data_IF_820869636899
#
_entry.id   IF_820869636899
#
_cell.length_a   1.000
_cell.length_b   1.000
_cell.length_c   1.000
_cell.angle_alpha   90.00
_cell.angle_beta   90.00
_cell.angle_gamma   90.00
#
_symmetry.space_group_name_H-M   'P 1'
#
loop_
_entity.id
_entity.type
_entity.pdbx_description
1 polymer ?
#
# COMPACT_ATOMS: atom_id res chain seq x y z
N UNK A 1 -47.23 -20.24 -88.60
CA UNK A 1 -47.70 -21.44 -88.40
C UNK A 1 -47.16 -21.86 -86.67
N UNK A 2 -48.55 -22.18 -86.33
CA UNK A 2 -48.80 -22.50 -85.09
C UNK A 2 -48.60 -23.63 -84.73
N UNK A 3 -48.13 -23.70 -82.92
CA UNK A 3 -47.95 -24.58 -82.30
C UNK A 3 -48.59 -24.22 -80.81
N UNK A 4 -49.55 -24.22 -80.02
CA UNK A 4 -50.16 -24.41 -79.25
C UNK A 4 -49.34 -25.61 -77.90
N UNK A 5 -49.19 -24.63 -77.14
CA UNK A 5 -48.92 -25.88 -75.77
C UNK A 5 -49.31 -25.43 -74.51
N UNK A 6 -50.62 -26.30 -74.32
CA UNK A 6 -51.37 -26.04 -73.16
C UNK A 6 -50.51 -27.09 -71.57
N UNK A 7 -50.21 -26.25 -70.98
CA UNK A 7 -50.05 -26.84 -69.57
C UNK A 7 -51.14 -26.67 -68.83
N UNK A 8 -51.38 -27.62 -67.73
CA UNK A 8 -52.49 -28.43 -67.21
C UNK A 8 -51.94 -27.57 -65.53
N UNK A 9 -52.54 -26.89 -64.82
CA UNK A 9 -52.39 -26.68 -63.28
C UNK A 9 -52.94 -27.97 -62.57
N UNK A 10 -52.25 -28.20 -61.98
CA UNK A 10 -51.81 -29.17 -60.90
C UNK A 10 -51.83 -28.27 -59.52
N UNK A 11 -52.46 -28.14 -58.61
CA UNK A 11 -52.55 -27.28 -57.54
C UNK A 11 -51.74 -27.75 -56.26
N UNK A 12 -50.69 -27.56 -55.69
CA UNK A 12 -50.06 -27.89 -54.61
C UNK A 12 -50.43 -26.90 -53.51
N UNK A 13 -51.49 -27.25 -52.43
CA UNK A 13 -51.21 -26.15 -51.30
C UNK A 13 -50.38 -26.24 -50.71
N UNK A 14 -49.81 -25.45 -50.55
CA UNK A 14 -48.88 -25.49 -49.58
C UNK A 14 -49.10 -24.94 -47.97
N UNK A 15 -49.65 -25.84 -46.86
CA UNK A 15 -49.70 -25.61 -45.68
C UNK A 15 -48.37 -24.49 -44.98
N UNK A 16 -48.46 -23.54 -44.27
CA UNK A 16 -47.54 -22.31 -44.43
C UNK A 16 -48.26 -22.83 -42.76
N UNK A 17 -47.36 -23.79 -42.12
CA UNK A 17 -47.09 -24.01 -40.26
C UNK A 17 -46.15 -22.44 -39.88
N UNK A 18 -47.04 -21.89 -39.48
CA UNK A 18 -46.66 -20.50 -38.51
C UNK A 18 -46.29 -21.19 -37.09
N UNK A 19 -44.94 -22.10 -37.12
CA UNK A 19 -44.52 -22.40 -35.93
C UNK A 19 -43.89 -20.97 -34.84
N UNK A 20 -44.91 -20.71 -34.10
CA UNK A 20 -44.77 -19.60 -33.25
C UNK A 20 -43.42 -20.16 -31.85
N UNK A 21 -42.20 -19.48 -32.08
CA UNK A 21 -41.30 -19.71 -31.31
C UNK A 21 -42.00 -18.95 -30.20
N UNK A 22 -42.69 -19.46 -29.08
CA UNK A 22 -42.24 -18.62 -27.70
C UNK A 22 -41.02 -19.05 -26.88
N UNK A 23 -39.96 -17.75 -27.13
CA UNK A 23 -38.98 -17.88 -26.62
C UNK A 23 -39.42 -17.21 -25.07
N UNK A 24 -39.18 -18.56 -23.97
CA UNK A 24 -39.52 -18.17 -22.84
C UNK A 24 -38.06 -17.27 -22.47
N UNK A 25 -38.25 -16.15 -22.23
CA UNK A 25 -36.85 -15.28 -21.31
C UNK A 25 -37.07 -15.87 -20.05
N UNK A 26 -36.27 -16.67 -19.54
CA UNK A 26 -35.64 -17.13 -18.20
C UNK A 26 -35.31 -15.73 -17.40
N UNK A 27 -36.01 -14.77 -16.93
CA UNK A 27 -35.13 -13.77 -16.02
C UNK A 27 -35.10 -14.32 -14.62
N UNK A 28 -33.60 -14.44 -14.94
CA UNK A 28 -32.70 -15.34 -13.69
C UNK A 28 -32.22 -14.02 -12.54
N UNK A 29 -33.29 -13.84 -11.66
CA UNK A 29 -33.21 -13.16 -10.77
C UNK A 29 -32.24 -13.73 -9.79
N UNK A 30 -31.53 -12.88 -9.79
CA UNK A 30 -30.44 -12.87 -9.28
C UNK A 30 -30.96 -12.90 -7.51
N UNK A 31 -30.30 -13.88 -6.70
CA UNK A 31 -30.53 -14.11 -5.13
C UNK A 31 -29.75 -13.31 -4.52
N UNK A 32 -31.18 -12.90 -3.39
CA UNK A 32 -30.64 -11.68 -2.82
C UNK A 32 -29.58 -11.95 -1.92
N UNK A 33 -28.52 -10.76 -2.27
CA UNK A 33 -26.88 -10.76 -1.28
C UNK A 33 -27.31 -11.55 0.01
N UNK A 34 -26.43 -12.56 0.23
CA UNK A 34 -26.37 -12.70 1.55
C UNK A 34 -26.47 -12.12 3.20
N UNK A 35 -27.11 -12.38 3.37
CA UNK A 35 -27.05 -11.08 4.99
C UNK A 35 -25.60 -11.98 5.97
N UNK A 36 -25.10 -11.24 6.68
CA UNK A 36 -23.83 -11.23 7.30
C UNK A 36 -24.72 -12.07 8.89
N UNK A 37 -24.22 -12.98 9.44
CA UNK A 37 -24.77 -13.69 10.47
C UNK A 37 -23.63 -13.20 11.47
N UNK A 38 -24.09 -12.36 12.76
CA UNK A 38 -23.26 -11.68 13.65
C UNK A 38 -23.20 -13.35 14.84
N UNK A 39 -21.72 -13.38 15.35
CA UNK A 39 -21.67 -14.04 16.43
C UNK A 39 -20.92 -13.35 17.46
N UNK A 40 -20.66 -14.01 18.66
CA UNK A 40 -19.67 -13.22 19.63
C UNK A 40 -18.83 -14.32 20.48
N UNK A 41 -17.51 -14.11 20.13
CA UNK A 41 -16.90 -15.66 20.79
C UNK A 41 -16.12 -14.88 21.96
N UNK A 42 -15.61 -15.47 22.70
CA UNK A 42 -14.25 -14.94 23.33
C UNK A 42 -13.55 -15.64 23.34
N UNK A 43 -12.09 -14.49 23.44
CA UNK A 43 -11.12 -15.06 22.37
C UNK A 43 -9.57 -14.32 24.04
N UNK A 44 -8.77 -15.29 23.23
CA UNK A 44 -7.60 -15.52 24.93
C UNK A 44 -6.66 -14.56 24.28
N UNK A 45 -6.33 -13.74 23.50
CA UNK A 45 -5.53 -12.52 22.93
C UNK A 45 -5.59 -11.24 23.76
N UNK A 46 -6.49 -11.21 23.51
CA UNK A 46 -7.12 -10.07 24.41
C UNK A 46 -7.72 -9.95 25.57
N UNK A 47 -7.96 -11.32 25.82
CA UNK A 47 -8.95 -11.94 27.00
C UNK A 47 -9.82 -11.25 27.09
N UNK A 48 -10.57 -11.24 26.14
CA UNK A 48 -12.16 -10.76 25.90
C UNK A 48 -13.12 -11.23 25.21
N UNK A 49 -13.95 -10.29 24.61
CA UNK A 49 -14.87 -10.91 23.41
C UNK A 49 -14.78 -10.09 22.44
N UNK A 50 -14.79 -10.90 20.91
CA UNK A 50 -14.81 -10.78 19.84
C UNK A 50 -16.15 -10.73 19.14
N UNK A 51 -16.33 -9.55 18.64
CA UNK A 51 -17.68 -9.42 17.54
C UNK A 51 -17.72 -9.69 15.99
N UNK A 52 -17.95 -10.64 15.33
CA UNK A 52 -17.68 -11.55 14.09
C UNK A 52 -18.81 -11.30 13.18
N UNK A 53 -18.76 -11.30 11.89
CA UNK A 53 -19.77 -11.37 10.96
C UNK A 53 -19.50 -12.35 9.76
N UNK A 54 -19.95 -13.46 9.58
CA UNK A 54 -19.76 -13.97 8.48
C UNK A 54 -21.14 -14.30 7.22
N UNK A 55 -20.14 -14.26 5.83
CA UNK A 55 -21.49 -14.35 5.16
C UNK A 55 -20.54 -15.27 4.03
N UNK A 56 -21.94 -15.52 3.24
CA UNK A 56 -21.67 -16.99 2.07
C UNK A 56 -21.84 -18.19 2.23
N UNK A 57 -21.16 -19.07 1.75
CA UNK A 57 -21.47 -20.59 1.89
C UNK A 57 -20.19 -21.37 2.49
N UNK A 58 -20.39 -21.78 3.43
CA UNK A 58 -18.94 -22.12 4.35
C UNK A 58 -18.13 -22.93 4.27
N UNK A 59 -18.15 -23.79 2.53
CA UNK A 59 -17.27 -24.48 2.25
C UNK A 59 -16.71 -23.77 0.86
N UNK A 60 -17.17 -22.59 0.62
CA UNK A 60 -16.43 -21.50 0.00
C UNK A 60 -15.17 -21.20 0.39
N UNK A 61 -14.15 -21.01 -1.00
CA UNK A 61 -12.75 -20.38 -0.31
C UNK A 61 -13.01 -18.82 0.52
N UNK A 62 -12.26 -19.19 1.77
CA UNK A 62 -12.04 -18.35 2.96
C UNK A 62 -11.59 -16.45 2.53
N UNK A 63 -12.39 -15.59 2.80
CA UNK A 63 -11.71 -14.03 2.62
C UNK A 63 -12.22 -13.36 4.02
N UNK A 64 -10.82 -13.41 4.33
CA UNK A 64 -10.88 -12.20 5.53
C UNK A 64 -10.66 -10.65 5.40
N UNK A 65 -11.98 -9.99 6.08
CA UNK A 65 -11.31 -8.44 5.99
C UNK A 65 -11.00 -8.18 7.64
N UNK A 66 -10.06 -7.37 7.73
CA UNK A 66 -9.26 -6.26 8.93
C UNK A 66 -9.32 -5.04 8.76
N UNK A 67 -10.38 -4.71 9.43
CA UNK A 67 -10.92 -3.17 9.30
C UNK A 67 -9.62 -2.08 10.09
N UNK A 68 -9.63 -0.74 10.17
CA UNK A 68 -8.66 -0.08 10.09
C UNK A 68 -8.96 0.75 11.43
N UNK A 69 -7.70 1.20 11.76
CA UNK A 69 -8.36 2.26 13.56
C UNK A 69 -9.72 3.55 12.86
N UNK A 70 -10.44 2.96 14.47
CA UNK A 70 -11.59 3.55 14.59
C UNK A 70 -12.70 2.41 15.12
N UNK A 71 -13.88 3.24 15.29
CA UNK A 71 -15.29 2.36 16.08
C UNK A 71 -16.07 2.07 15.32
N UNK A 72 -15.66 1.86 13.54
CA UNK A 72 -16.52 1.82 12.33
C UNK A 72 -16.62 -0.14 12.56
N UNK A 73 -15.56 -0.23 13.15
CA UNK A 73 -14.98 -1.93 12.72
C UNK A 73 -15.51 -2.82 11.42
N UNK A 74 -16.07 -3.91 11.25
CA UNK A 74 -16.13 -4.45 10.68
C UNK A 74 -17.25 -3.61 9.42
N UNK A 75 -17.93 -2.30 10.16
CA UNK A 75 -18.85 -1.92 9.01
C UNK A 75 -18.26 -1.11 7.99
N UNK A 76 -16.81 -0.60 7.98
CA UNK A 76 -16.09 -0.55 7.00
C UNK A 76 -15.81 -1.20 5.70
N UNK A 77 -16.62 -2.75 5.55
CA UNK A 77 -16.60 -3.63 5.09
C UNK A 77 -18.11 -3.58 4.57
N UNK A 78 -19.33 -3.32 4.90
CA UNK A 78 -20.49 -3.36 4.38
C UNK A 78 -21.03 -3.60 3.34
N UNK A 79 -20.20 -2.71 1.99
CA UNK A 79 -20.22 -2.57 0.72
C UNK A 79 -19.72 -3.74 0.03
N UNK A 80 -18.50 -3.86 0.51
CA UNK A 80 -17.83 -4.94 0.06
C UNK A 80 -18.02 -6.26 0.48
N UNK A 81 -18.69 -6.86 1.96
CA UNK A 81 -19.05 -7.97 1.93
C UNK A 81 -19.94 -8.90 1.42
N UNK A 82 -21.55 -8.15 0.58
CA UNK A 82 -22.21 -8.99 -0.35
C UNK A 82 -21.73 -9.08 -1.62
N UNK A 83 -20.21 -8.56 -2.29
CA UNK A 83 -20.08 -8.90 -3.42
C UNK A 83 -19.62 -10.08 -3.14
N UNK A 84 -18.59 -9.96 -2.46
CA UNK A 84 -17.79 -11.22 -2.18
C UNK A 84 -18.45 -12.56 -1.55
N UNK A 85 -19.08 -12.42 -0.80
CA UNK A 85 -20.02 -13.66 -0.18
C UNK A 85 -20.57 -14.31 -1.45
N UNK A 86 -21.20 -13.58 -2.57
CA UNK A 86 -21.57 -14.55 -3.75
C UNK A 86 -20.70 -16.07 -4.19
N UNK A 87 -19.11 -15.50 -3.92
CA UNK A 87 -18.16 -16.66 -4.28
C UNK A 87 -17.36 -17.02 -3.29
N UNK A 88 -17.36 -16.11 -1.97
CA UNK A 88 -16.53 -16.54 -1.10
C UNK A 88 -17.37 -16.92 0.33
N UNK A 89 -16.77 -17.30 1.69
CA UNK A 89 -17.13 -17.66 2.85
C UNK A 89 -16.09 -16.22 3.47
N UNK A 90 -17.15 -15.07 3.91
CA UNK A 90 -16.56 -13.70 3.86
C UNK A 90 -16.39 -13.75 6.03
N UNK A 91 -15.58 -13.57 6.49
CA UNK A 91 -15.06 -13.30 7.94
C UNK A 91 -14.99 -11.76 7.89
N UNK A 92 -16.00 -11.23 8.56
CA UNK A 92 -15.34 -9.96 8.89
C UNK A 92 -15.12 -9.85 10.58
N UNK A 93 -14.86 -9.12 11.19
CA UNK A 93 -14.73 -8.49 13.10
C UNK A 93 -14.33 -7.22 13.38
N UNK A 94 -15.01 -7.07 14.19
CA UNK A 94 -14.88 -5.34 15.40
C UNK A 94 -13.50 -6.39 15.72
N UNK A 95 -11.70 -5.60 15.57
CA UNK A 95 -10.79 -6.04 16.62
C UNK A 95 -11.06 -5.80 17.45
N UNK A 96 -9.88 -6.70 18.96
CA UNK A 96 -10.59 -6.08 20.39
C UNK A 96 -10.27 -4.95 20.44
N UNK A 97 -10.47 -4.22 21.04
CA UNK A 97 -10.81 -2.31 21.58
C UNK A 97 -11.42 -1.57 20.82
N UNK A 98 -12.26 -2.24 19.53
CA UNK A 98 -12.92 -1.15 18.54
C UNK A 98 -14.32 -2.02 18.55
N UNK A 99 -14.96 -0.87 17.83
CA UNK A 99 -16.51 -1.32 17.63
C UNK A 99 -17.43 -1.84 18.71
N UNK A 100 -17.56 -3.12 18.56
CA UNK A 100 -18.62 -3.77 19.84
C UNK A 100 -17.86 -5.16 19.99
N UNK A 101 -16.58 -4.81 20.34
CA UNK A 101 -15.46 -5.90 20.46
C UNK A 101 -14.89 -5.13 21.92
N UNK A 102 -14.70 -6.56 22.90
CA UNK A 102 -14.25 -5.65 24.43
C UNK A 102 -13.61 -4.87 24.00
N UNK A 103 -13.03 -3.71 25.36
CA UNK A 103 -12.30 -2.67 25.19
C UNK A 103 -11.27 -2.82 26.32
N UNK A 104 -10.09 -2.57 26.72
CA UNK A 104 -9.29 -2.60 27.81
C UNK A 104 -8.15 -1.43 27.34
N UNK A 105 -6.70 -2.04 28.50
CA UNK A 105 -5.92 -1.37 28.52
C UNK A 105 -4.68 -2.72 28.13
N UNK A 106 -4.91 -3.49 26.63
CA UNK A 106 -4.38 -4.28 26.05
C UNK A 106 -2.97 -3.81 25.22
N UNK A 107 -2.01 -4.29 24.99
CA UNK A 107 -1.44 -4.24 23.72
C UNK A 107 -2.09 -4.06 22.69
N UNK A 108 -2.45 -3.22 22.00
CA UNK A 108 -2.61 -3.00 20.65
C UNK A 108 -2.09 -2.73 19.51
N UNK A 109 -1.02 -3.81 19.16
CA UNK A 109 -0.05 -3.81 18.68
C UNK A 109 -0.31 -4.73 17.25
N UNK A 110 0.01 -4.63 15.35
CA UNK A 110 -0.09 -5.28 14.36
C UNK A 110 0.49 -6.55 15.21
N UNK A 111 1.42 -7.01 15.85
CA UNK A 111 1.61 -8.26 16.05
C UNK A 111 0.60 -9.29 17.11
N UNK A 112 0.09 -8.48 18.11
CA UNK A 112 -0.89 -9.62 18.69
C UNK A 112 -1.79 -9.61 17.81
N UNK A 113 -2.64 -8.78 17.39
CA UNK A 113 -3.70 -8.67 15.85
C UNK A 113 -3.48 -9.84 15.11
N UNK A 114 -2.15 -10.03 14.68
CA UNK A 114 -1.92 -11.46 13.99
C UNK A 114 -2.48 -12.79 14.70
N UNK A 115 -1.55 -12.93 15.78
CA UNK A 115 -1.98 -13.47 16.60
C UNK A 115 -3.72 -13.87 16.92
N UNK A 116 -4.61 -12.87 17.26
CA UNK A 116 -5.76 -12.94 17.28
C UNK A 116 -6.64 -13.51 15.96
N UNK A 117 -5.84 -12.96 14.20
CA UNK A 117 -6.55 -13.72 13.27
C UNK A 117 -5.90 -15.15 13.06
N UNK A 118 -5.01 -15.58 13.53
CA UNK A 118 -4.78 -16.47 13.72
C UNK A 118 -5.59 -17.82 14.48
N UNK A 119 -5.72 -16.86 16.02
CA UNK A 119 -6.66 -17.77 16.75
C UNK A 119 -7.87 -17.80 16.30
N UNK A 120 -8.63 -16.92 15.67
CA UNK A 120 -9.98 -16.59 14.85
C UNK A 120 -10.02 -17.66 13.67
N UNK A 121 -9.17 -17.86 12.84
CA UNK A 121 -9.40 -18.70 11.49
C UNK A 121 -8.85 -20.19 11.48
N UNK A 122 -7.80 -20.52 12.40
CA UNK A 122 -7.48 -21.98 12.67
C UNK A 122 -8.43 -22.25 14.13
N UNK A 123 -8.13 -21.63 15.03
CA UNK A 123 -8.63 -22.56 16.05
C UNK A 123 -10.42 -22.43 16.24
N UNK A 124 -11.02 -21.21 15.90
CA UNK A 124 -12.28 -20.74 15.87
C UNK A 124 -12.86 -21.52 14.55
N UNK A 125 -12.45 -21.09 13.47
CA UNK A 125 -13.15 -21.20 12.06
C UNK A 125 -12.29 -22.60 11.28
N UNK A 126 -11.38 -23.44 12.00
CA UNK A 126 -11.02 -24.07 11.48
C UNK A 126 -10.28 -24.20 10.21
N UNK A 127 -10.13 -22.88 9.77
CA UNK A 127 -9.60 -22.78 8.10
C UNK A 127 -8.17 -22.41 8.20
N UNK A 128 -7.31 -22.93 7.96
CA UNK A 128 -5.49 -22.70 7.23
C UNK A 128 -5.18 -22.04 6.09
N UNK A 129 -6.40 -22.01 5.22
CA UNK A 129 -5.81 -21.30 4.32
C UNK A 129 -6.91 -20.30 3.69
N UNK A 130 -6.64 -19.14 3.48
CA UNK A 130 -7.67 -18.07 3.31
C UNK A 130 -7.13 -16.60 2.57
N UNK A 131 -7.64 -16.10 1.67
CA UNK A 131 -7.32 -14.64 1.34
C UNK A 131 -7.56 -13.13 2.66
N UNK A 132 -6.79 -12.30 2.70
CA UNK A 132 -6.57 -11.40 3.59
C UNK A 132 -6.67 -10.13 3.22
N UNK A 133 -7.91 -9.60 2.78
CA UNK A 133 -7.92 -7.75 3.16
C UNK A 133 -7.79 -7.23 4.12
N UNK A 134 -6.82 -6.14 4.22
CA UNK A 134 -6.96 -5.05 5.45
C UNK A 134 -6.75 -4.00 5.23
N UNK A 135 -7.45 -2.78 5.53
CA UNK A 135 -7.22 -1.40 5.46
C UNK A 135 -6.53 -0.61 6.48
N UNK A 136 -5.99 0.28 6.11
CA UNK A 136 -5.35 0.89 7.13
C UNK A 136 -4.26 0.26 8.35
N UNK A 137 -4.67 0.70 9.80
CA UNK A 137 -4.18 -0.42 10.29
C UNK A 137 -4.32 -1.75 10.07
N UNK A 138 -5.56 -2.20 9.81
CA UNK A 138 -6.16 -3.69 9.25
C UNK A 138 -5.26 -3.95 8.12
N UNK A 139 -4.48 -3.15 7.24
CA UNK A 139 -3.50 -3.39 6.37
C UNK A 139 -1.89 -4.05 6.70
N UNK A 140 -1.71 -3.17 7.90
CA UNK A 140 -0.54 -3.05 8.83
C UNK A 140 -0.53 -4.31 9.69
N UNK A 141 -1.88 -4.89 10.21
CA UNK A 141 -1.95 -6.45 10.75
C UNK A 141 -1.94 -7.60 9.80
N UNK A 142 -2.43 -7.27 8.57
CA UNK A 142 -2.81 -8.31 6.90
C UNK A 142 -0.96 -8.46 6.80
N UNK A 143 0.10 -7.61 6.80
CA UNK A 143 1.63 -7.58 6.35
C UNK A 143 1.67 -8.30 7.30
N UNK A 144 1.72 -8.11 8.71
CA UNK A 144 2.42 -8.84 10.00
C UNK A 144 2.03 -10.32 9.96
N UNK A 145 0.66 -10.60 9.66
CA UNK A 145 0.38 -11.80 9.67
C UNK A 145 0.33 -12.59 8.40
N UNK A 146 0.91 -12.00 7.07
CA UNK A 146 1.26 -12.68 5.83
C UNK A 146 2.63 -13.08 6.14
N UNK A 147 3.43 -12.30 6.59
CA UNK A 147 5.02 -12.33 7.28
C UNK A 147 5.21 -13.38 8.05
N UNK A 148 4.42 -13.36 8.91
CA UNK A 148 4.45 -14.53 9.97
C UNK A 148 4.16 -15.94 9.68
N UNK A 149 2.72 -16.12 8.68
CA UNK A 149 2.37 -17.17 8.52
C UNK A 149 2.19 -17.20 6.77
N UNK A 150 3.49 -17.42 6.11
CA UNK A 150 3.36 -17.16 4.69
C UNK A 150 2.39 -18.22 3.80
N UNK A 151 2.05 -19.18 4.29
CA UNK A 151 1.38 -20.53 3.97
C UNK A 151 0.41 -20.25 3.76
N UNK A 152 -0.38 -19.96 4.97
CA UNK A 152 -2.01 -19.51 5.34
C UNK A 152 -2.20 -18.50 4.42
N UNK A 153 -1.81 -17.67 3.93
CA UNK A 153 -2.42 -16.40 2.65
C UNK A 153 -2.17 -16.69 1.57
N UNK A 154 -3.40 -16.81 0.73
CA UNK A 154 -3.30 -17.53 -0.68
C UNK A 154 -3.40 -15.76 -1.24
N UNK A 155 -3.91 -14.91 -0.85
CA UNK A 155 -4.19 -13.55 -1.64
C UNK A 155 -3.74 -12.80 -0.83
N UNK A 156 -2.88 -10.87 -0.79
CA UNK A 156 -3.18 -10.45 0.22
C UNK A 156 -3.48 -9.12 -0.53
N UNK A 157 -4.68 -8.49 -0.25
CA UNK A 157 -4.89 -7.00 -0.60
C UNK A 157 -4.62 -6.08 0.62
N UNK A 158 -4.11 -5.17 0.22
CA UNK A 158 -3.29 -4.15 1.32
C UNK A 158 -3.84 -2.74 0.85
N UNK A 159 -4.36 -2.23 1.87
CA UNK A 159 -5.51 -0.70 1.21
C UNK A 159 -4.59 0.38 2.58
N UNK A 160 -4.31 1.24 1.84
CA UNK A 160 -4.03 2.29 2.40
C UNK A 160 -2.94 2.14 3.90
N UNK A 161 -2.08 1.69 3.56
CA UNK A 161 -1.15 1.08 5.15
C UNK A 161 -0.07 2.05 5.45
N UNK A 162 -0.45 2.66 6.29
CA UNK A 162 0.38 3.07 7.39
C UNK A 162 2.16 2.64 7.94
N UNK A 163 2.50 3.30 8.33
CA UNK A 163 3.68 2.36 8.88
C UNK A 163 4.92 2.17 8.10
N UNK A 164 4.78 2.36 7.20
CA UNK A 164 5.47 1.69 6.15
C UNK A 164 6.99 2.71 5.79
N UNK A 165 7.33 3.55 5.95
CA UNK A 165 8.02 4.88 5.96
C UNK A 165 8.17 4.68 7.30
N UNK A 166 9.72 4.91 7.30
CA UNK A 166 10.56 5.75 8.86
C UNK A 166 9.57 7.01 9.10
N UNK A 167 9.71 6.42 10.84
CA UNK A 167 8.69 7.57 11.59
C UNK A 167 9.20 9.03 11.29
N UNK A 168 10.53 9.28 11.06
CA UNK A 168 10.81 10.52 10.27
C UNK A 168 10.59 11.36 9.54
N UNK A 169 10.38 10.36 8.35
CA UNK A 169 9.67 10.44 7.04
C UNK A 169 8.34 10.85 7.03
N UNK A 170 7.76 10.32 7.57
CA UNK A 170 6.18 10.14 7.94
C UNK A 170 5.59 11.75 8.78
N UNK A 171 6.72 11.92 9.67
CA UNK A 171 6.55 13.24 10.62
C UNK A 171 6.74 14.31 9.50
N UNK A 172 7.82 14.48 8.28
CA UNK A 172 8.02 15.32 7.46
C UNK A 172 6.45 15.08 6.20
N UNK A 173 5.65 14.20 5.95
CA UNK A 173 4.74 14.38 5.24
C UNK A 173 3.58 15.31 6.30
N UNK A 174 3.33 14.47 7.48
CA UNK A 174 2.63 15.20 8.23
C UNK A 174 2.25 16.66 8.27
N UNK A 175 3.72 17.62 8.63
CA UNK A 175 4.17 18.71 8.30
C UNK A 175 4.01 19.77 7.01
N UNK A 176 4.32 18.69 6.17
CA UNK A 176 3.91 19.11 4.43
C UNK A 176 2.24 19.30 4.56
N UNK A 177 1.42 18.51 4.66
CA UNK A 177 0.11 18.10 4.54
C UNK A 177 -0.58 19.33 5.35
N UNK A 178 -0.24 20.32 6.17
CA UNK A 178 -0.66 21.16 6.80
C UNK A 178 -2.13 20.78 7.41
N UNK A 179 -2.24 20.70 8.78
CA UNK A 179 -3.29 20.84 10.19
C UNK A 179 -3.88 20.97 9.77
N UNK A 180 -4.57 22.73 8.20
CA UNK A 180 -5.67 22.74 7.60
C UNK A 180 -6.29 21.98 6.41
N UNK A 181 -5.44 21.65 5.61
CA UNK A 181 -5.68 20.94 4.59
C UNK A 181 -6.33 19.48 4.36
N UNK A 182 -6.74 18.78 5.54
CA UNK A 182 -7.08 17.64 5.37
C UNK A 182 -8.71 17.52 5.16
N UNK A 183 -9.12 17.26 4.26
CA UNK A 183 -10.66 17.34 3.63
C UNK A 183 -11.63 16.86 4.79
N UNK A 184 -12.50 17.39 5.33
CA UNK A 184 -13.62 17.03 6.22
C UNK A 184 -14.42 16.20 5.39
N UNK A 185 -13.69 14.05 5.48
CA UNK A 185 -14.52 13.10 5.25
C UNK A 185 -15.73 12.89 6.17
N UNK A 186 -15.34 12.89 7.04
CA UNK A 186 -16.63 12.80 8.51
C UNK A 186 -15.75 13.95 9.88
N UNK A 187 -16.63 14.97 10.04
CA UNK A 187 -15.95 15.96 10.93
C UNK A 187 -15.55 15.17 12.09
N UNK A 188 -16.31 14.68 12.66
CA UNK A 188 -15.63 13.74 14.25
C UNK A 188 -15.00 12.60 14.06
N UNK A 189 -14.61 12.26 13.45
CA UNK A 189 -13.47 10.92 13.25
C UNK A 189 -12.14 11.02 12.94
N UNK A 190 -12.12 12.41 11.67
CA UNK A 190 -10.67 12.46 11.38
C UNK A 190 -10.21 13.55 12.32
N UNK A 191 -10.92 14.27 12.96
CA UNK A 191 -10.20 14.94 14.26
C UNK A 191 -9.31 14.35 15.06
N UNK A 192 -10.52 12.64 15.43
CA UNK A 192 -10.00 12.25 16.33
C UNK A 192 -8.50 11.55 16.07
N UNK A 193 -8.55 10.57 14.89
CA UNK A 193 -7.60 10.55 14.11
C UNK A 193 -6.10 11.00 14.09
N UNK A 194 -6.38 12.30 13.92
CA UNK A 194 -5.82 13.91 13.73
C UNK A 194 -5.10 14.18 14.52
N UNK A 195 -5.95 14.50 16.04
CA UNK A 195 -5.34 14.85 16.83
C UNK A 195 -4.61 13.65 17.79
N UNK A 196 -4.85 12.20 16.91
CA UNK A 196 -3.83 11.46 17.98
C UNK A 196 -2.85 10.89 17.25
N UNK A 197 -2.68 11.08 15.66
CA UNK A 197 -1.82 11.26 14.90
C UNK A 197 -0.70 12.41 15.85
N UNK A 198 -1.09 13.87 15.63
CA UNK A 198 -0.57 14.44 16.20
C UNK A 198 0.06 14.51 17.18
N UNK A 199 -0.67 13.89 18.62
CA UNK A 199 -0.34 13.73 19.85
C UNK A 199 0.81 12.67 20.13
N UNK A 200 0.29 11.70 19.17
CA UNK A 200 1.58 10.41 19.17
C UNK A 200 2.91 10.86 18.84
N UNK A 201 3.39 11.50 17.46
CA UNK A 201 4.25 12.14 16.85
C UNK A 201 4.75 13.47 17.88
N UNK A 202 4.07 14.29 18.36
CA UNK A 202 4.38 15.57 19.91
C UNK A 202 5.30 14.43 21.05
N UNK A 203 4.68 13.37 21.22
CA UNK A 203 5.34 12.33 22.10
C UNK A 203 6.95 11.55 21.74
N UNK A 204 6.47 11.14 20.35
CA UNK A 204 8.56 10.48 20.18
C UNK A 204 9.22 11.68 20.46
N UNK A 205 9.01 12.88 19.96
CA UNK A 205 10.38 14.22 20.30
C UNK A 205 10.76 14.92 21.45
N UNK A 206 9.55 14.54 22.34
CA UNK A 206 9.69 15.38 23.44
C UNK A 206 9.88 14.30 25.10
N UNK A 207 9.25 13.37 25.04
CA UNK A 207 8.79 12.42 26.39
C UNK A 207 9.97 11.62 26.55
N UNK A 208 10.70 11.39 27.78
CA UNK A 208 11.12 10.77 28.61
C UNK A 208 9.98 9.84 29.83
N UNK A 209 9.64 8.60 29.37
CA UNK A 209 10.14 7.51 28.97
C UNK A 209 9.66 6.98 27.42
N UNK A 210 10.67 6.84 27.03
CA UNK A 210 10.71 6.00 25.31
C UNK A 210 9.39 5.45 25.35
N UNK A 211 8.82 6.06 24.00
CA UNK A 211 7.39 5.44 23.22
C UNK A 211 7.29 4.06 23.51
N UNK A 212 8.01 3.41 23.26
CA UNK A 212 8.32 1.49 23.42
C UNK A 212 7.73 1.25 24.60
N UNK A 213 8.89 1.90 25.41
CA UNK A 213 8.09 1.64 27.28
C UNK A 213 6.65 1.96 27.63
N UNK A 214 5.96 3.01 27.25
CA UNK A 214 4.59 3.50 27.00
C UNK A 214 3.74 2.42 26.55
N UNK A 215 4.28 2.18 25.07
CA UNK A 215 3.09 1.17 24.60
C UNK A 215 3.63 -0.28 25.37
N UNK A 216 4.87 -0.69 25.71
CA UNK A 216 4.82 -2.36 26.58
C UNK A 216 4.21 -2.22 27.87
N UNK A 217 4.31 -1.54 29.20
CA UNK A 217 3.99 -1.42 30.53
C UNK A 217 2.56 -0.76 30.03
N UNK A 218 1.79 -1.68 31.06
CA UNK A 218 0.22 -1.51 31.43
C UNK A 218 0.29 -0.18 31.85
N UNK A 219 0.86 -0.04 33.38
CA UNK A 219 0.55 1.18 34.07
C UNK A 219 1.32 2.73 33.35
N UNK A 220 2.02 2.45 32.38
CA UNK A 220 2.42 3.61 31.64
C UNK A 220 1.13 3.66 30.44
N UNK A 221 0.77 2.78 29.82
CA UNK A 221 -0.49 2.67 29.13
C UNK A 221 -1.75 4.03 30.32
N UNK A 222 -1.88 3.01 31.03
CA UNK A 222 -2.80 3.82 31.83
C UNK A 222 -2.42 5.36 32.41
N UNK A 223 -1.33 5.93 32.48
CA UNK A 223 -0.54 6.55 32.80
C UNK A 223 -1.11 7.97 31.74
N UNK A 224 -0.18 7.74 30.59
CA UNK A 224 -0.01 8.22 29.63
C UNK A 224 -1.09 8.22 28.15
N UNK A 225 -1.57 7.12 28.02
CA UNK A 225 -2.52 7.23 27.10
C UNK A 225 -4.48 6.72 27.89
N UNK A 226 -4.20 6.55 28.93
CA UNK A 226 -5.18 6.43 29.72
C UNK A 226 -6.12 5.06 29.52
N UNK A 227 -5.31 3.93 28.91
CA UNK A 227 -5.96 2.88 28.88
C UNK A 227 -6.46 2.48 27.51
N UNK A 228 -6.77 4.04 26.60
CA UNK A 228 -7.45 4.36 25.17
C UNK A 228 -6.74 3.24 24.17
N UNK A 229 -7.85 2.60 23.94
CA UNK A 229 -7.10 1.53 22.67
C UNK A 229 -6.97 2.19 21.16
N UNK A 230 -7.70 3.10 21.09
CA UNK A 230 -7.30 4.04 20.01
C UNK A 230 -5.85 4.70 19.69
N UNK A 231 -5.47 5.09 20.90
CA UNK A 231 -4.04 5.81 21.65
C UNK A 231 -2.82 4.42 21.25
N UNK A 232 -3.29 3.59 22.09
CA UNK A 232 -2.63 2.47 22.21
C UNK A 232 -2.13 2.14 20.85
N UNK A 233 -3.13 1.53 20.34
CA UNK A 233 -3.12 0.80 18.65
C UNK A 233 -2.62 1.91 17.94
N UNK A 234 -2.95 3.33 17.79
CA UNK A 234 -2.26 4.44 16.75
C UNK A 234 -0.29 4.45 17.71
N UNK A 235 0.05 4.56 18.66
CA UNK A 235 1.39 5.00 19.09
C UNK A 235 1.86 3.34 18.79
N UNK A 236 1.42 2.38 19.16
CA UNK A 236 2.19 0.62 18.56
C UNK A 236 2.37 0.64 17.20
N UNK A 237 1.89 1.17 16.46
CA UNK A 237 1.44 0.81 15.13
C UNK A 237 2.26 2.34 14.70
N UNK A 238 2.76 3.11 15.29
CA UNK A 238 3.65 4.18 14.82
C UNK A 238 5.31 3.67 14.87
N UNK A 239 4.97 3.04 15.80
CA UNK A 239 6.49 2.14 16.12
C UNK A 239 6.93 0.75 14.88
N UNK A 240 6.33 0.99 14.11
CA UNK A 240 6.27 -0.71 13.79
C UNK A 240 7.55 -0.51 12.97
N UNK A 241 8.10 -1.29 12.39
CA UNK A 241 9.40 -1.85 11.36
C UNK A 241 9.14 -2.92 10.67
N UNK A 242 8.42 -2.57 9.00
CA UNK A 242 7.89 -3.56 8.49
C UNK A 242 9.23 -4.23 7.88
N UNK A 243 10.47 -3.74 7.54
CA UNK A 243 11.34 -4.25 6.89
C UNK A 243 12.00 -5.62 7.08
N UNK A 244 11.91 -6.49 7.80
CA UNK A 244 12.18 -7.85 8.18
C UNK A 244 10.70 -8.80 7.59
N UNK A 245 9.95 -8.19 7.32
CA UNK A 245 8.11 -8.86 6.98
C UNK A 245 7.92 -8.73 5.85
N UNK A 246 7.75 -7.93 4.84
CA UNK A 246 8.04 -7.53 3.40
C UNK A 246 8.83 -8.36 2.79
N UNK A 247 9.95 -8.35 2.85
CA UNK A 247 10.35 -10.02 2.08
C UNK A 247 10.10 -11.49 2.21
N UNK A 248 9.24 -11.83 3.17
CA UNK A 248 8.64 -12.73 4.13
C UNK A 248 7.50 -13.23 3.14
N UNK A 249 6.80 -12.33 2.81
CA UNK A 249 5.49 -12.50 2.10
C UNK A 249 5.21 -13.09 0.59
N UNK A 250 4.44 -14.18 1.02
CA UNK A 250 4.66 -14.79 -0.59
C UNK A 250 3.96 -14.83 -1.37
N UNK A 251 2.29 -14.46 -0.48
CA UNK A 251 1.17 -14.48 -1.88
C UNK A 251 1.24 -13.22 -2.60
N UNK A 252 0.77 -13.35 -3.50
CA UNK A 252 0.42 -12.49 -4.32
C UNK A 252 -0.39 -11.10 -3.74
N UNK A 253 0.47 -9.73 -4.11
CA UNK A 253 -0.29 -8.64 -3.45
C UNK A 253 -0.94 -7.54 -4.51
N UNK A 254 -2.07 -7.52 -4.46
CA UNK A 254 -2.68 -5.85 -4.48
C UNK A 254 -2.58 -5.33 -3.69
N UNK A 255 -1.76 -3.89 -3.63
CA UNK A 255 -1.97 -2.70 -3.14
C UNK A 255 -2.73 -1.96 -3.81
N UNK A 256 -3.59 -1.39 -3.27
CA UNK A 256 -4.75 -0.61 -3.41
C UNK A 256 -4.53 1.01 -2.76
N UNK A 257 -4.21 2.15 -3.23
CA UNK A 257 -4.43 3.52 -3.13
C UNK A 257 -5.33 4.63 -3.03
N UNK A 258 -5.73 5.55 -2.13
CA UNK A 258 -6.24 6.82 -2.99
C UNK A 258 -4.82 7.57 -2.86
N UNK A 259 -5.32 7.78 -4.18
CA UNK A 259 -4.20 9.34 -4.53
C UNK A 259 -4.14 10.45 -3.83
N UNK A 260 -5.32 10.87 -3.25
CA UNK A 260 -5.10 12.14 -2.03
C UNK A 260 -5.46 11.69 -0.53
N UNK A 261 -4.83 10.53 -0.11
CA UNK A 261 -4.46 10.51 1.16
C UNK A 261 -4.12 11.24 1.78
N UNK A 262 -4.14 11.50 2.59
CA UNK A 262 -3.75 13.17 3.69
C UNK A 262 -3.31 12.17 4.89
N UNK A 263 -3.60 10.39 5.14
CA UNK A 263 -3.35 9.93 6.52
C UNK A 263 -2.02 9.32 6.39
N UNK A 264 -2.17 8.34 4.78
CA UNK A 264 -0.97 7.08 4.96
C UNK A 264 -0.21 7.86 3.56
N UNK A 265 0.37 8.88 3.46
CA UNK A 265 1.19 9.09 2.18
C UNK A 265 1.29 7.97 1.05
N UNK A 266 0.53 8.32 -0.32
CA UNK A 266 0.94 7.37 -1.66
C UNK A 266 2.49 6.57 -1.88
N UNK A 267 3.25 7.26 -1.36
CA UNK A 267 4.56 7.37 -1.19
C UNK A 267 4.69 5.47 -0.17
N UNK A 268 4.19 5.11 0.07
CA UNK A 268 4.02 4.01 1.00
C UNK A 268 3.50 2.24 0.37
N UNK A 269 2.56 2.89 -0.38
CA UNK A 269 1.77 2.40 -1.49
C UNK A 269 3.04 2.27 -2.42
N UNK A 270 4.02 2.73 -3.23
CA UNK A 270 4.92 3.29 -4.15
C UNK A 270 5.86 1.71 -3.36
N UNK A 271 6.41 2.44 -2.01
CA UNK A 271 7.39 1.24 -1.00
C UNK A 271 7.19 -0.26 -1.22
N UNK A 272 6.00 -0.51 -0.71
CA UNK A 272 5.20 -1.60 -0.74
C UNK A 272 5.30 -2.55 -2.21
N UNK A 273 4.66 -2.08 -3.04
CA UNK A 273 4.87 -2.23 -4.69
C UNK A 273 6.84 -2.75 -4.86
N UNK A 274 7.28 -1.78 -4.77
CA UNK A 274 8.76 -1.84 -5.11
C UNK A 274 9.29 -3.29 -4.35
N UNK A 275 8.83 -3.64 -2.87
CA UNK A 275 9.36 -4.12 -2.31
C UNK A 275 9.29 -5.58 -1.87
N UNK A 276 7.25 -5.93 -2.45
CA UNK A 276 7.15 -7.06 -2.11
C UNK A 276 7.28 -7.47 -3.12
N UNK A 277 7.57 -9.28 -3.10
CA UNK A 277 8.24 -10.28 -4.02
C UNK A 277 7.09 -10.30 -5.01
N UNK A 278 6.22 -10.00 -5.29
CA UNK A 278 4.86 -10.21 -5.68
C UNK A 278 3.91 -9.17 -5.84
N UNK A 279 3.99 -7.89 -6.24
CA UNK A 279 3.11 -7.01 -5.58
C UNK A 279 2.67 -6.00 -7.09
N UNK A 280 1.56 -5.53 -6.96
CA UNK A 280 0.86 -4.81 -8.24
C UNK A 280 0.45 -3.29 -7.13
N UNK A 281 0.55 -2.32 -7.75
CA UNK A 281 -0.14 -1.07 -6.89
C UNK A 281 -1.09 -0.76 -8.16
N UNK A 282 -2.30 0.00 -7.49
CA UNK A 282 -2.90 0.83 -8.25
C UNK A 282 -3.91 1.73 -7.60
N UNK A 283 -3.39 3.01 -7.83
CA UNK A 283 -4.23 4.26 -7.26
C UNK A 283 -5.23 4.96 -8.12
N UNK A 284 -6.52 5.18 -6.87
CA UNK A 284 -7.57 5.95 -7.26
C UNK A 284 -7.74 7.19 -6.98
N UNK A 285 -7.04 7.62 -8.29
CA UNK A 285 -6.37 9.41 -8.06
C UNK A 285 -7.70 9.96 -7.32
N UNK A 286 -8.91 10.01 -7.05
CA UNK A 286 -9.47 10.92 -6.45
C UNK A 286 -10.43 10.68 -4.76
N UNK A 287 -9.73 9.56 -4.90
CA UNK A 287 -9.64 9.06 -3.59
C UNK A 287 -8.94 8.79 -1.76
N UNK A 288 -9.33 9.35 -1.02
CA UNK A 288 -8.54 9.93 -0.10
C UNK A 288 -7.94 8.23 0.80
N UNK A 289 -7.83 8.62 1.65
CA UNK A 289 -7.96 7.11 3.13
C UNK A 289 -8.68 6.16 2.52
N UNK A 290 -9.97 6.01 2.31
CA UNK A 290 -10.97 5.65 2.26
C UNK A 290 -11.57 4.95 0.71
N UNK A 291 -10.77 4.28 -0.19
CA UNK A 291 -11.17 3.86 -1.70
C UNK A 291 -12.35 3.00 -1.32
N UNK A 292 -12.75 1.91 -0.72
CA UNK A 292 -14.04 1.53 -0.26
C UNK A 292 -15.43 2.36 -0.21
N UNK A 293 -14.90 3.63 0.27
CA UNK A 293 -16.53 4.34 0.35
C UNK A 293 -16.10 5.38 -0.78
N UNK A 294 -14.99 5.97 -0.89
CA UNK A 294 -15.12 7.05 -1.88
C UNK A 294 -15.26 6.71 -3.60
N UNK A 295 -14.77 5.25 -4.09
CA UNK A 295 -14.93 4.75 -5.18
C UNK A 295 -15.70 3.27 -5.09
N UNK A 296 -16.41 2.96 -4.20
CA UNK A 296 -17.20 2.07 -3.96
C UNK A 296 -16.93 0.65 -5.00
N UNK A 297 -18.10 1.07 -6.59
CA UNK A 297 -17.86 -0.08 -7.49
C UNK A 297 -16.43 -0.25 -7.94
N UNK A 298 -15.68 0.82 -8.17
CA UNK A 298 -14.42 0.29 -8.74
C UNK A 298 -13.86 -0.32 -7.77
N UNK A 299 -13.66 0.24 -6.42
CA UNK A 299 -12.75 -0.83 -5.32
C UNK A 299 -13.05 -2.38 -5.24
N UNK A 300 -14.69 -2.16 -5.09
CA UNK A 300 -15.14 -3.48 -5.15
C UNK A 300 -14.89 -4.74 -6.10
N UNK A 301 -15.21 -4.11 -7.21
CA UNK A 301 -15.11 -4.77 -8.27
C UNK A 301 -13.12 -5.21 -8.75
N UNK A 302 -12.28 -4.40 -8.37
CA UNK A 302 -10.65 -4.45 -8.55
C UNK A 302 -10.61 -5.52 -7.29
N UNK A 303 -11.33 -5.43 -6.58
CA UNK A 303 -10.85 -6.72 -4.79
C UNK A 303 -11.10 -7.70 -5.59
N UNK A 304 -12.47 -8.38 -5.78
CA UNK A 304 -12.97 -8.94 -6.26
C UNK A 304 -12.55 -10.13 -7.88
N UNK A 305 -11.70 -9.00 -8.84
CA UNK A 305 -11.31 -9.38 -9.75
C UNK A 305 -9.83 -10.16 -9.40
N UNK A 306 -9.16 -9.48 -8.43
CA UNK A 306 -7.85 -10.07 -8.17
C UNK A 306 -8.03 -11.41 -7.25
N UNK A 307 -9.21 -11.29 -6.25
CA UNK A 307 -9.47 -12.48 -5.48
C UNK A 307 -9.68 -13.71 -6.45
N UNK A 308 -10.25 -13.71 -7.39
CA UNK A 308 -10.72 -14.71 -8.20
C UNK A 308 -9.37 -15.16 -9.45
N UNK A 309 -8.60 -14.11 -9.73
CA UNK A 309 -7.59 -14.77 -10.01
C UNK A 309 -5.86 -13.76 -9.57
N UNK A 310 -5.43 -14.19 -8.21
CA UNK A 310 -4.28 -13.94 -8.00
C UNK A 310 -3.12 -13.70 -8.54
N UNK A 311 -3.18 -13.70 -9.77
CA UNK A 311 -1.56 -13.92 -10.42
C UNK A 311 -1.17 -12.24 -10.89
N UNK A 312 0.07 -11.95 -10.07
CA UNK A 312 0.81 -10.72 -10.79
C UNK A 312 2.31 -11.02 -11.07
N UNK A 313 2.40 -10.21 -11.93
CA UNK A 313 3.81 -9.91 -12.34
C UNK A 313 4.83 -9.48 -11.39
N UNK A 314 5.95 -9.26 -11.27
CA UNK A 314 6.86 -8.47 -9.88
C UNK A 314 6.58 -7.22 -10.62
N UNK A 315 6.74 -6.35 -9.84
CA UNK A 315 6.79 -4.52 -9.86
C UNK A 315 8.14 -4.49 -10.69
N UNK A 316 8.94 -4.67 -9.86
CA UNK A 316 10.92 -4.36 -10.43
C UNK A 316 10.78 -4.77 -11.74
N UNK A 317 10.24 -6.07 -12.37
CA UNK A 317 10.49 -6.50 -13.64
C UNK A 317 9.50 -5.89 -14.67
N UNK A 318 8.43 -4.98 -13.96
CA UNK A 318 7.47 -4.02 -14.85
C UNK A 318 8.56 -2.39 -14.82
N UNK A 319 9.00 -2.74 -13.75
CA UNK A 319 10.05 -1.44 -13.81
C UNK A 319 11.38 -1.03 -14.76
N UNK A 320 11.89 -2.61 -14.61
CA UNK A 320 13.00 -3.18 -15.77
C UNK A 320 12.57 -2.72 -16.97
N UNK A 321 11.25 -3.62 -17.74
CA UNK A 321 10.98 -3.37 -18.68
C UNK A 321 10.75 -2.09 -19.46
N UNK A 322 10.11 -1.60 -18.70
CA UNK A 322 9.99 0.04 -18.87
C UNK A 322 10.84 0.96 -19.19
N UNK A 323 12.17 0.79 -18.79
CA UNK A 323 13.73 0.86 -18.47
C UNK A 323 14.51 0.92 -18.99
N UNK A 324 14.33 -0.56 -19.66
CA UNK A 324 15.02 -1.13 -20.70
C UNK A 324 15.02 -0.31 -22.29
N UNK A 325 15.18 0.82 -22.27
CA UNK A 325 15.13 1.43 -23.84
C UNK A 325 16.37 1.89 -24.11
N UNK A 326 16.81 1.98 -25.46
CA UNK A 326 18.35 2.29 -26.16
C UNK A 326 18.37 3.68 -25.11
N UNK A 327 19.77 3.90 -25.13
CA UNK A 327 20.70 5.06 -24.42
C UNK A 327 19.91 6.82 -25.21
N UNK A 328 19.45 8.00 -24.54
CA UNK A 328 19.05 8.79 -25.24
C UNK A 328 20.39 9.78 -25.17
N UNK A 329 20.70 10.83 -25.83
CA UNK A 329 21.34 11.72 -25.86
C UNK A 329 20.75 13.14 -25.56
N UNK A 330 19.09 13.36 -25.10
CA UNK A 330 18.55 14.18 -24.91
C UNK A 330 19.10 14.97 -23.31
N UNK A 331 19.14 16.31 -23.38
CA UNK A 331 19.60 17.02 -22.39
C UNK A 331 18.46 17.56 -21.58
N UNK A 332 18.07 17.46 -20.69
CA UNK A 332 16.93 18.05 -19.60
C UNK A 332 17.95 19.35 -18.76
N UNK A 333 16.91 20.79 -18.61
CA UNK A 333 17.68 21.15 -17.66
C UNK A 333 16.70 21.99 -17.28
N UNK A 334 16.87 22.27 -15.77
CA UNK A 334 16.14 23.64 -14.74
C UNK A 334 17.28 24.72 -14.24
N UNK A 335 16.55 25.60 -14.18
CA UNK A 335 17.17 26.82 -13.85
C UNK A 335 16.29 27.83 -13.17
N UNK A 336 16.11 27.45 -12.02
CA UNK A 336 15.28 29.03 -11.14
C UNK A 336 14.09 28.80 -11.33
N UNK A 337 13.71 27.25 -11.42
CA UNK A 337 12.24 27.34 -12.03
C UNK A 337 10.98 26.45 -10.65
N UNK A 338 10.00 26.22 -10.92
CA UNK A 338 9.29 25.70 -9.73
C UNK A 338 8.11 24.47 -10.74
N UNK A 339 7.95 23.35 -10.36
CA UNK A 339 7.15 22.48 -10.62
C UNK A 339 7.35 21.87 -12.01
N UNK A 340 8.80 21.89 -12.50
CA UNK A 340 9.23 20.88 -13.53
C UNK A 340 9.15 19.59 -13.27
N UNK A 341 8.49 18.78 -14.81
CA UNK A 341 8.57 17.50 -14.24
C UNK A 341 9.38 17.30 -15.48
N UNK A 342 10.72 15.96 -15.14
CA UNK A 342 11.30 15.07 -16.44
C UNK A 342 10.34 13.71 -16.46
N UNK A 343 10.07 12.89 -17.39
CA UNK A 343 9.98 12.24 -17.89
C UNK A 343 10.46 11.85 -19.23
N UNK A 344 10.74 10.31 -19.14
CA UNK A 344 11.51 9.01 -20.50
C UNK A 344 13.01 9.24 -20.39
N UNK A 345 13.64 9.35 -21.36
CA UNK A 345 15.02 9.14 -21.61
C UNK A 345 16.05 10.58 -21.25
N UNK A 346 16.85 10.26 -20.77
CA UNK A 346 17.17 11.29 -21.22
C UNK A 346 19.27 11.18 -21.16
N UNK A 347 20.27 11.65 -21.32
CA UNK A 347 21.51 11.48 -20.83
C UNK A 347 22.13 12.01 -19.69
N UNK A 348 21.59 12.93 -19.62
CA UNK A 348 22.10 14.20 -18.76
C UNK A 348 20.51 14.91 -18.42
N UNK A 349 20.41 15.29 -17.05
CA UNK A 349 19.58 16.15 -16.66
C UNK A 349 20.02 16.85 -15.48
N UNK A 350 20.13 18.41 -15.30
CA UNK A 350 20.83 19.67 -14.74
C UNK A 350 19.81 20.06 -14.30
N UNK A 351 19.49 19.84 -12.65
CA UNK A 351 18.43 21.21 -11.76
C UNK A 351 19.33 22.14 -10.84
N UNK A 352 19.23 23.38 -10.98
CA UNK A 352 20.01 23.93 -10.07
C UNK A 352 18.56 25.41 -9.55
N UNK A 353 18.65 25.82 -8.55
CA UNK A 353 17.73 26.50 -7.84
C UNK A 353 16.58 26.39 -7.98
N UNK A 354 16.11 25.25 -8.96
CA UNK A 354 14.43 24.81 -8.92
C UNK A 354 14.14 24.20 -7.66
N UNK A 355 12.79 24.36 -7.55
CA UNK A 355 11.61 23.93 -6.64
C UNK A 355 10.17 23.00 -6.99
N UNK A 356 10.35 21.94 -5.90
CA UNK A 356 9.07 21.23 -6.45
C UNK A 356 9.58 20.21 -7.79
N UNK A 357 11.01 20.14 -8.19
CA UNK A 357 10.87 19.26 -9.25
C UNK A 357 10.77 17.83 -9.74
N UNK A 358 10.18 17.45 -10.38
CA UNK A 358 9.38 15.78 -10.20
C UNK A 358 10.52 14.78 -11.65
N UNK A 359 11.44 14.00 -10.97
CA UNK A 359 11.91 13.57 -12.12
C UNK A 359 11.03 12.18 -11.79
N UNK A 360 9.91 11.56 -12.72
CA UNK A 360 9.44 10.52 -12.78
C UNK A 360 9.55 9.44 -13.78
N UNK A 361 9.37 8.25 -13.47
CA UNK A 361 9.48 6.80 -14.96
C UNK A 361 10.35 7.51 -16.01
N UNK A 362 11.72 8.28 -15.31
CA UNK A 362 12.87 8.38 -15.99
C UNK A 362 13.70 7.42 -15.85
N UNK A 363 14.31 7.26 -17.16
CA UNK A 363 16.13 6.89 -17.23
C UNK A 363 16.99 8.06 -17.33
N UNK A 364 18.08 7.95 -16.88
CA UNK A 364 18.82 9.08 -17.04
C UNK A 364 20.17 8.94 -16.34
N UNK A 365 21.28 9.08 -17.59
CA UNK A 365 22.99 8.95 -17.41
C UNK A 365 23.00 9.43 -15.95
N UNK A 366 23.07 10.96 -16.29
CA UNK A 366 23.55 11.84 -15.21
C UNK A 366 22.68 12.42 -14.88
N UNK A 367 22.83 12.43 -13.40
CA UNK A 367 21.59 13.53 -12.69
C UNK A 367 22.60 14.18 -11.94
N UNK A 368 22.32 15.42 -11.90
CA UNK A 368 23.16 16.92 -11.21
C UNK A 368 21.85 17.52 -10.41
N UNK A 369 22.14 17.64 -9.27
CA UNK A 369 21.16 18.77 -8.50
C UNK A 369 22.19 19.60 -7.83
N UNK A 370 21.57 20.79 -7.24
CA UNK A 370 22.29 21.75 -6.84
C UNK A 370 21.53 22.49 -6.54
N UNK A 371 21.34 23.36 -4.95
CA UNK A 371 20.30 24.39 -4.29
C UNK A 371 18.64 24.00 -4.51
N UNK A 372 18.60 22.93 -4.95
CA UNK A 372 17.12 22.72 -5.38
C UNK A 372 16.27 21.67 -4.12
N UNK A 373 15.17 21.37 -4.39
CA UNK A 373 14.29 20.60 -3.99
C UNK A 373 13.68 19.18 -4.81
N UNK A 374 14.23 18.10 -5.02
CA UNK A 374 13.76 16.76 -6.28
C UNK A 374 13.38 15.90 -5.81
N UNK A 375 12.14 15.93 -6.25
CA UNK A 375 11.61 13.89 -5.86
C UNK A 375 11.84 13.23 -7.24
N UNK A 376 12.51 12.10 -6.92
CA UNK A 376 12.88 11.00 -7.58
C UNK A 376 11.82 9.90 -7.91
N UNK A 377 11.16 9.56 -8.88
CA UNK A 377 10.15 8.06 -8.67
C UNK A 377 10.09 7.45 -9.52
N UNK A 378 10.11 6.35 -9.20
CA UNK A 378 10.12 4.83 -10.81
C UNK A 378 11.08 5.41 -11.13
N UNK A 379 12.18 5.29 -10.87
CA UNK A 379 13.28 5.69 -11.91
C UNK A 379 14.30 5.06 -11.88
N UNK A 380 15.21 5.09 -12.89
CA UNK A 380 16.39 4.66 -13.31
C UNK A 380 17.63 5.77 -13.49
N UNK A 381 18.56 5.53 -12.31
CA UNK A 381 19.57 6.67 -12.69
C UNK A 381 21.08 6.15 -12.66
N UNK A 382 22.03 6.47 -13.59
CA UNK A 382 23.22 6.50 -13.37
C UNK A 382 23.12 5.27 -14.81
N UNK A 383 23.85 4.00 -14.15
CA UNK A 383 24.71 3.00 -15.14
C UNK A 383 26.41 2.88 -14.74
N UNK A 384 26.98 1.87 -15.80
CA UNK A 384 28.31 2.07 -15.29
C UNK A 384 29.23 2.79 -15.31
N UNK A 385 28.78 4.27 -16.35
CA UNK A 385 29.30 5.11 -16.18
C UNK A 385 28.49 6.87 -15.75
N UNK A 386 27.43 6.22 -14.75
CA UNK A 386 26.70 7.27 -14.71
C UNK A 386 26.62 7.28 -13.02
N UNK A 387 25.60 8.45 -12.71
CA UNK A 387 25.96 9.05 -10.93
C UNK A 387 24.70 9.80 -10.90
N UNK A 388 24.29 9.97 -9.58
CA UNK A 388 23.61 11.07 -8.73
C UNK A 388 24.32 11.57 -8.04
N UNK A 389 24.08 13.29 -8.67
CA UNK A 389 25.11 14.10 -7.67
C UNK A 389 24.31 15.33 -7.19
N UNK A 390 24.16 15.38 -6.29
CA UNK A 390 23.16 16.93 -4.88
C UNK A 390 24.16 17.40 -4.36
N UNK A 391 24.47 18.35 -4.73
CA UNK A 391 25.07 19.44 -3.93
C UNK A 391 24.24 20.42 -3.21
N UNK A 392 23.99 20.88 -1.51
CA UNK A 392 23.60 21.35 -0.53
C UNK A 392 21.74 21.86 -1.67
N UNK A 393 21.30 20.68 -1.54
CA UNK A 393 19.83 20.12 -1.86
C UNK A 393 19.18 18.97 -1.00
N UNK A 394 18.18 19.07 -1.58
CA UNK A 394 16.96 18.32 -0.74
C UNK A 394 16.34 17.57 -1.80
N UNK A 395 16.54 16.49 -1.65
CA UNK A 395 16.51 15.07 -2.68
C UNK A 395 15.39 13.97 -2.17
N UNK A 396 13.90 13.70 -2.45
CA UNK A 396 13.11 12.70 -2.03
C UNK A 396 13.44 11.18 -3.19
N UNK A 397 13.94 10.25 -2.78
CA UNK A 397 14.16 9.23 -4.01
C UNK A 397 13.13 8.24 -3.41
N UNK A 398 12.09 7.99 -4.45
CA UNK A 398 10.94 6.34 -3.96
C UNK A 398 11.38 5.65 -5.34
N UNK A 399 11.05 4.17 -4.43
CA UNK A 399 10.80 3.15 -5.22
C UNK A 399 11.95 3.25 -6.63
N UNK A 400 13.23 4.04 -6.57
CA UNK A 400 14.26 4.00 -7.67
C UNK A 400 15.25 3.40 -7.46
N UNK A 401 15.96 3.16 -8.89
CA UNK A 401 17.34 2.52 -8.87
C UNK A 401 18.61 3.38 -9.15
N UNK A 402 19.40 3.29 -8.16
CA UNK A 402 20.46 4.15 -8.64
C UNK A 402 21.67 3.36 -8.83
N UNK A 403 22.26 3.72 -9.81
CA UNK A 403 23.42 2.51 -10.25
C UNK A 403 24.96 3.74 -10.77
N UNK A 404 26.09 3.11 -10.35
CA UNK A 404 27.21 3.71 -10.59
C UNK A 404 28.55 2.95 -10.19
N UNK A 405 29.54 3.86 -10.63
CA UNK A 405 30.54 3.44 -9.61
C UNK A 405 30.88 3.76 -8.34
N UNK A 406 30.53 5.14 -8.36
CA UNK A 406 29.84 6.18 -6.73
C UNK A 406 28.61 6.14 -7.66
N UNK A 407 27.60 5.65 -6.80
CA UNK A 407 26.15 5.84 -7.29
C UNK A 407 26.09 7.22 -6.59
N UNK A 408 25.87 7.43 -5.30
CA UNK A 408 25.61 8.58 -5.36
C UNK A 408 26.87 9.40 -4.88
N UNK A 409 26.80 11.06 -5.61
CA UNK A 409 27.79 11.80 -4.26
C UNK A 409 27.14 13.03 -4.20
N UNK A 410 26.61 13.01 -2.38
CA UNK A 410 26.32 14.04 -1.55
C UNK A 410 27.11 15.34 -1.22
N UNK A 411 26.95 16.22 -1.42
CA UNK A 411 27.92 17.32 -0.54
C UNK A 411 26.74 18.25 0.17
N UNK A 412 26.51 18.35 1.17
CA UNK A 412 25.59 19.28 2.73
C UNK A 412 24.43 18.92 1.87
N UNK A 413 24.39 17.93 1.56
CA UNK A 413 22.95 16.79 1.06
C UNK A 413 21.83 16.39 1.96
N UNK A 414 20.42 16.69 1.85
CA UNK A 414 19.36 16.07 2.78
C UNK A 414 18.66 15.00 1.77
N UNK A 415 18.80 13.67 1.64
CA UNK A 415 18.39 12.92 1.69
C UNK A 415 17.25 12.08 1.64
N UNK A 416 16.27 11.61 1.28
CA UNK A 416 15.11 10.88 1.85
C UNK A 416 14.78 9.64 0.85
N UNK A 417 15.58 8.56 1.74
CA UNK A 417 15.20 7.35 0.10
C UNK A 417 14.49 6.21 0.56
N UNK A 418 13.40 5.69 0.00
CA UNK A 418 12.76 4.96 0.47
C UNK A 418 12.53 3.98 -0.95
N UNK A 419 12.25 2.85 -0.67
CA UNK A 419 11.73 1.41 -1.06
C UNK A 419 12.56 1.55 -2.45
N UNK A 420 14.15 2.22 -2.14
CA UNK A 420 15.15 2.40 -3.33
C UNK A 420 16.10 1.07 -3.59
N UNK A 421 17.09 0.95 -4.86
CA UNK A 421 17.89 0.13 -4.69
C UNK A 421 18.92 1.16 -5.07
N UNK A 422 20.20 1.17 -4.53
CA UNK A 422 21.48 2.04 -4.50
C UNK A 422 22.33 0.72 -4.77
N UNK A 423 23.10 0.75 -6.22
CA UNK A 423 24.03 -0.01 -6.17
C UNK A 423 25.30 1.17 -6.22
N UNK A 424 26.39 0.42 -5.85
CA UNK A 424 27.78 0.85 -6.01
C UNK A 424 29.45 -0.17 -6.52
N UNK A 425 29.77 -0.15 -7.46
CA UNK A 425 30.94 -0.64 -7.55
C UNK A 425 31.75 -0.59 -6.66
N UNK A 426 32.35 0.92 -6.48
CA UNK A 426 33.26 1.14 -5.55
C UNK A 426 32.59 1.76 -4.37
N UNK A 427 31.10 2.61 -4.28
CA UNK A 427 30.89 3.18 -3.31
C UNK A 427 29.04 3.14 -3.91
N UNK A 428 28.54 2.96 -2.80
CA UNK A 428 26.82 3.15 -3.26
C UNK A 428 26.50 4.89 -2.84
N UNK A 429 27.25 5.28 -1.69
CA UNK A 429 26.80 6.49 -1.13
C UNK A 429 28.28 7.48 -0.59
N UNK A 430 29.07 8.01 -1.14
CA UNK A 430 30.07 9.44 -0.87
C UNK A 430 29.66 10.61 -0.72
N UNK A 431 30.19 11.22 0.85
CA UNK A 431 29.54 12.49 1.41
C UNK A 431 31.25 13.50 1.66
N UNK A 432 31.54 14.10 0.38
CA UNK A 432 32.80 14.88 0.84
C UNK A 432 32.72 15.64 1.68
N UNK A 433 31.80 16.11 2.07
CA UNK A 433 30.70 17.03 3.47
C UNK A 433 29.53 16.31 4.13
N UNK A 434 29.56 16.42 5.32
CA UNK A 434 28.73 15.62 6.02
C UNK A 434 27.25 15.52 4.98
N UNK A 435 26.48 14.78 4.95
CA UNK A 435 25.14 15.21 4.62
C UNK A 435 24.05 14.03 5.82
N UNK A 436 22.80 14.32 5.16
CA UNK A 436 22.04 13.50 6.53
C UNK A 436 21.37 12.88 4.99
N UNK A 437 21.39 11.50 6.03
CA UNK A 437 20.40 10.21 4.56
C UNK A 437 19.81 9.68 5.29
N UNK A 438 18.22 9.92 5.18
CA UNK A 438 17.32 8.87 6.07
C UNK A 438 16.77 7.61 4.76
N UNK A 439 16.56 6.70 5.12
CA UNK A 439 16.29 5.31 4.40
C UNK A 439 15.22 4.91 5.30
N UNK A 440 14.14 4.31 4.23
CA UNK A 440 12.97 3.91 4.71
C UNK A 440 13.02 2.67 3.70
N UNK A 441 13.07 1.18 3.91
CA UNK A 441 12.91 0.08 3.43
C UNK A 441 13.58 -0.18 2.00
N UNK A 442 15.05 0.94 2.19
CA UNK A 442 16.11 0.59 0.65
C UNK A 442 17.18 -0.47 0.94
N UNK A 443 17.31 -0.45 -0.60
CA UNK A 443 18.57 -1.84 -0.08
C UNK A 443 19.93 -0.90 -1.20
N UNK A 444 20.88 -1.32 -0.04
CA UNK A 444 22.04 -1.06 -0.36
C UNK A 444 22.86 -1.85 -0.79
N UNK A 445 24.07 -2.10 -2.13
CA UNK A 445 24.39 -2.61 -2.24
C UNK A 445 26.22 -2.14 -2.64
N UNK A 446 26.99 -2.65 -1.76
CA UNK A 446 28.78 -2.10 -2.58
C UNK A 446 29.57 -2.69 -1.69
N UNK A 447 31.04 -2.61 -1.99
CA UNK A 447 31.98 -2.98 -0.95
C UNK A 447 32.22 -2.61 0.46
N UNK A 448 31.47 -1.46 0.43
CA UNK A 448 31.49 -1.16 2.33
C UNK A 448 30.50 -1.48 3.14
N UNK A 449 29.01 -1.97 2.07
CA UNK A 449 27.77 -1.98 2.90
C UNK A 449 27.05 -2.81 1.78
N UNK A 450 26.29 -4.14 2.52
CA UNK A 450 25.76 -4.64 1.19
C UNK A 450 24.44 -4.90 2.57
N UNK A 451 23.23 -4.50 2.16
CA UNK A 451 22.07 -5.30 3.18
C UNK A 451 20.92 -3.76 2.75
N UNK A 452 19.64 -4.33 3.46
CA UNK A 452 18.54 -2.95 3.71
C UNK A 452 19.10 -2.40 4.24
N UNK A 453 18.57 -1.29 4.60
CA UNK A 453 18.78 0.15 5.63
C UNK A 453 17.47 0.88 5.83
N UNK A 454 16.76 1.26 7.08
CA UNK A 454 15.80 1.64 7.52
C UNK A 454 16.45 2.11 9.13
N UNK A 455 16.32 4.19 8.85
CA UNK A 455 17.02 4.65 9.82
C UNK A 455 17.66 5.83 9.06
N UNK A 456 17.80 6.89 10.12
CA UNK A 456 18.62 7.82 9.67
C UNK A 456 20.48 7.70 10.04
N UNK A 457 20.84 7.84 8.96
CA UNK A 457 22.61 7.59 8.38
C UNK A 457 23.09 9.53 8.58
N UNK A 458 24.16 9.86 9.28
CA UNK A 458 25.13 11.10 8.74
C UNK A 458 26.31 10.47 8.54
N UNK A 459 26.03 10.86 6.90
CA UNK A 459 27.27 9.88 6.06
C UNK A 459 28.22 11.34 6.17
N UNK A 460 29.55 11.53 5.90
CA UNK A 460 30.73 12.33 6.31
C UNK A 460 32.24 11.59 5.80
N UNK A 461 32.94 12.42 5.36
CA UNK A 461 34.06 12.25 4.97
C UNK A 461 34.77 11.03 5.71
N UNK A 462 35.22 9.79 4.72
CA UNK A 462 36.10 8.90 4.91
C UNK A 462 34.95 7.53 5.51
N UNK A 463 33.80 7.75 5.50
CA UNK A 463 32.64 6.44 5.59
C UNK A 463 31.57 6.47 4.33
N UNK A 464 32.17 5.80 3.85
CA UNK A 464 31.17 5.50 2.17
C UNK A 464 30.45 4.80 2.82
N UNK A 465 28.83 5.01 2.05
CA UNK A 465 28.08 3.57 1.78
C UNK A 465 28.18 2.72 1.19
#
# INVERSE_FOLDING_TARGET
>A
MNLDYRFRQTGARWLVVLGCCLTVSVVVFAAPPPVPVRTVISEPVFHGKAHIFSAGQDDAPTVVLVHGLGDNGARDWAGLIPVLARNYRVVAFDLPGFGHSSKGNELYSPERYADFVRYLMVEHFHTRTFSLVGHSMGGAIALRYAARFPLDVTALVLVDVPGILHPMAYSKFLSHVGIDSLPNLYPAQNDQLRNLVNKVFRLTDKVQPVPEAIVASPALRQKFLKGDPAKIAGLALALEDFSADIPRVQAPVLVLWGGRDSVAPLRNGRVLAANLPQAQLEVFETSGHTPMNDVPNVFHARVAAFLNAPVLERHNDILRRKLMRPASNRIGTCTGRQGVIFEGEYDRITIHRCRDTLVRNARVRELRISEATVNIEDSLIGGPDGRLRVDDARVTITSSVIEGKVAITAIAAHLDIAGSRIVGSEAALVAPVMSEVLFSLSRVESPHFYGNLHGLRNVAPGSPL
#
